data_IF_533637011779
#
_entry.id   IF_533637011779
#
_cell.length_a   1.000
_cell.length_b   1.000
_cell.length_c   1.000
_cell.angle_alpha   90.00
_cell.angle_beta   90.00
_cell.angle_gamma   90.00
#
_symmetry.space_group_name_H-M   'P 1'
#
loop_
_entity.id
_entity.type
_entity.pdbx_description
1 polymer ?
#
# COMPACT_ATOMS: atom_id res chain seq x y z
N UNK A 1 45.84 -11.31 -39.85
CA UNK A 1 46.95 -10.93 -38.72
C UNK A 1 46.52 -9.69 -38.15
N UNK A 2 45.80 -9.56 -37.11
CA UNK A 2 45.89 -10.16 -35.78
C UNK A 2 44.34 -10.24 -35.19
N UNK A 3 43.71 -11.50 -34.56
CA UNK A 3 42.72 -11.11 -34.44
C UNK A 3 41.79 -10.50 -33.02
N UNK A 4 40.76 -10.17 -32.48
CA UNK A 4 40.50 -9.47 -31.51
C UNK A 4 39.86 -10.81 -30.96
N UNK A 5 40.11 -11.28 -29.82
CA UNK A 5 39.06 -12.31 -28.84
C UNK A 5 38.08 -11.84 -28.59
N UNK A 6 36.85 -12.48 -28.72
CA UNK A 6 35.98 -12.95 -28.31
C UNK A 6 35.80 -13.69 -27.37
N UNK A 7 35.63 -12.70 -25.77
CA UNK A 7 35.79 -13.41 -24.35
C UNK A 7 34.29 -13.83 -24.35
N UNK A 8 33.75 -15.04 -24.63
CA UNK A 8 32.66 -15.99 -23.84
C UNK A 8 32.67 -15.97 -22.28
N UNK A 9 31.37 -15.95 -21.34
CA UNK A 9 30.42 -16.02 -20.53
C UNK A 9 31.38 -15.89 -19.16
N UNK A 10 31.13 -15.62 -18.40
CA UNK A 10 30.54 -16.34 -16.82
C UNK A 10 29.08 -15.65 -15.91
N UNK A 11 28.45 -16.49 -15.74
CA UNK A 11 27.59 -16.27 -15.09
C UNK A 11 26.88 -15.53 -14.09
N UNK A 12 25.38 -15.22 -14.05
CA UNK A 12 24.66 -14.45 -13.47
C UNK A 12 25.08 -14.53 -11.58
N UNK A 13 25.71 -13.40 -11.11
CA UNK A 13 25.68 -13.38 -10.07
C UNK A 13 24.35 -13.07 -9.13
N UNK A 14 23.83 -13.97 -8.72
CA UNK A 14 23.09 -13.89 -7.87
C UNK A 14 22.85 -12.73 -6.72
N UNK A 15 22.86 -11.60 -7.13
CA UNK A 15 22.17 -10.45 -6.05
C UNK A 15 21.22 -11.46 -5.08
N UNK A 16 21.92 -11.50 -3.91
CA UNK A 16 20.74 -12.36 -2.78
C UNK A 16 19.70 -11.44 -2.90
N UNK A 17 18.93 -11.88 -3.12
CA UNK A 17 17.61 -11.36 -2.26
C UNK A 17 17.02 -11.61 -0.60
N UNK A 18 18.00 -10.90 -0.52
CA UNK A 18 17.99 -11.00 1.38
C UNK A 18 17.34 -9.54 1.45
N UNK A 19 16.17 -9.94 0.92
CA UNK A 19 14.60 -8.60 0.96
C UNK A 19 14.64 -8.73 3.19
N UNK A 20 14.36 -7.69 3.63
CA UNK A 20 14.23 -6.98 4.51
C UNK A 20 13.18 -7.86 5.23
N UNK A 21 13.08 -8.69 5.60
CA UNK A 21 11.61 -9.72 6.62
C UNK A 21 11.84 -10.86 7.05
N UNK A 22 13.70 -10.91 6.92
CA UNK A 22 13.83 -12.43 7.65
C UNK A 22 13.56 -12.17 9.35
N UNK A 23 13.23 -10.94 9.73
CA UNK A 23 12.73 -11.26 11.09
C UNK A 23 11.44 -11.72 11.93
N UNK A 24 10.33 -11.33 11.25
CA UNK A 24 8.86 -10.85 11.31
C UNK A 24 8.28 -12.37 11.78
N UNK A 25 8.01 -13.07 12.54
CA UNK A 25 6.93 -14.50 12.94
C UNK A 25 5.96 -14.24 12.17
N UNK A 26 5.48 -15.38 11.15
CA UNK A 26 4.26 -15.30 10.24
C UNK A 26 3.12 -15.25 11.40
N UNK A 27 2.17 -13.78 11.18
CA UNK A 27 0.81 -13.37 12.25
C UNK A 27 -0.15 -15.20 12.04
N UNK A 28 -0.52 -15.52 13.02
CA UNK A 28 -1.43 -17.14 13.12
C UNK A 28 -2.57 -16.49 11.93
N UNK A 29 -2.77 -15.10 11.56
CA UNK A 29 -4.04 -14.99 10.57
C UNK A 29 -3.71 -13.36 9.73
N UNK A 30 -4.25 -13.72 8.73
CA UNK A 30 -4.11 -12.35 8.30
C UNK A 30 -3.11 -11.60 7.54
N UNK A 31 -2.47 -10.77 7.05
CA UNK A 31 -1.04 -10.44 6.00
C UNK A 31 0.28 -10.32 6.86
N UNK A 32 1.47 -10.29 5.68
CA UNK A 32 2.70 -9.61 6.43
C UNK A 32 2.58 -8.27 6.16
N UNK A 33 2.93 -7.41 7.38
CA UNK A 33 2.87 -6.19 7.51
C UNK A 33 4.72 -5.68 7.43
N UNK A 34 5.15 -4.76 7.29
CA UNK A 34 6.47 -4.55 7.53
C UNK A 34 6.14 -3.24 9.18
N UNK A 35 7.36 -3.25 9.56
CA UNK A 35 7.59 -2.93 10.49
C UNK A 35 6.92 -1.10 10.86
N UNK A 36 6.62 -0.44 9.47
CA UNK A 36 6.11 0.94 9.64
C UNK A 36 4.74 0.51 10.20
N UNK A 37 4.18 -0.62 9.89
CA UNK A 37 2.34 -0.69 9.84
C UNK A 37 1.83 -0.97 8.52
N UNK A 38 2.67 -0.51 7.19
CA UNK A 38 2.10 -1.18 6.04
C UNK A 38 2.29 -2.11 5.85
N UNK A 39 1.42 -2.90 4.43
CA UNK A 39 1.02 -3.80 4.04
C UNK A 39 2.33 -4.56 3.42
N UNK A 40 3.03 -5.81 3.65
CA UNK A 40 3.77 -6.24 2.54
C UNK A 40 3.28 -6.53 1.18
N UNK A 41 3.31 -5.78 0.40
CA UNK A 41 2.77 -5.95 -1.04
C UNK A 41 3.46 -7.01 -1.98
N UNK A 42 4.87 -7.50 -1.56
CA UNK A 42 5.65 -8.04 -2.28
C UNK A 42 4.99 -9.36 -2.87
N UNK A 43 4.49 -9.66 -4.34
CA UNK A 43 3.84 -10.94 -4.59
C UNK A 43 4.28 -11.71 -4.58
N UNK A 44 3.09 -13.30 -4.36
CA UNK A 44 4.10 -14.89 -3.88
C UNK A 44 3.14 -15.42 -4.22
N UNK A 45 3.42 -16.34 -4.77
CA UNK A 45 2.51 -17.89 -5.22
C UNK A 45 1.42 -16.87 -6.09
N UNK A 46 -0.12 -17.46 -5.90
CA UNK A 46 -0.97 -17.58 -6.93
C UNK A 46 -1.65 -15.74 -6.87
N UNK A 47 -1.06 -15.61 -6.49
CA UNK A 47 -1.00 -13.59 -6.63
C UNK A 47 -0.15 -12.96 -7.53
N UNK A 48 0.96 -13.67 -8.11
CA UNK A 48 1.58 -13.06 -9.45
C UNK A 48 0.63 -12.71 -10.60
N UNK A 49 -0.04 -14.22 -10.94
CA UNK A 49 -0.72 -14.21 -11.45
C UNK A 49 -1.90 -12.55 -12.08
N UNK A 50 -2.70 -12.87 -10.82
CA UNK A 50 -3.58 -11.74 -10.75
C UNK A 50 -2.73 -10.07 -10.99
N UNK A 51 -1.68 -10.00 -10.31
CA UNK A 51 -0.95 -8.87 -10.99
C UNK A 51 -0.47 -8.69 -12.36
N UNK A 52 -0.12 -9.84 -12.81
CA UNK A 52 0.44 -9.53 -14.21
C UNK A 52 -1.37 -9.13 -15.15
N UNK A 53 -2.03 -9.63 -14.74
CA UNK A 53 -3.45 -9.29 -15.02
C UNK A 53 -3.45 -7.86 -15.02
N UNK A 54 -3.86 -7.31 -14.02
CA UNK A 54 -4.20 -6.05 -13.26
C UNK A 54 -3.00 -5.09 -14.47
N UNK A 55 -2.12 -5.56 -14.51
CA UNK A 55 -0.86 -4.32 -14.95
C UNK A 55 -1.56 -4.29 -16.85
N UNK A 56 -2.41 -5.17 -17.39
CA UNK A 56 -3.17 -5.03 -18.32
C UNK A 56 -4.42 -3.56 -18.14
N UNK A 57 -4.55 -3.32 -16.92
CA UNK A 57 -6.31 -2.81 -17.21
C UNK A 57 -5.50 -1.04 -17.74
N UNK A 58 -6.32 -0.48 -17.98
CA UNK A 58 -6.01 1.08 -19.04
C UNK A 58 -5.22 2.36 -17.71
N UNK A 59 -5.95 1.87 -16.49
CA UNK A 59 -5.66 2.68 -15.30
C UNK A 59 -4.05 2.46 -15.09
N UNK A 60 -3.60 1.06 -14.84
CA UNK A 60 -2.52 0.72 -14.47
C UNK A 60 -1.55 1.13 -15.49
N UNK A 61 -1.57 1.32 -16.59
CA UNK A 61 -0.80 1.16 -18.05
C UNK A 61 -0.57 3.05 -17.78
N UNK A 62 -1.23 3.65 -17.18
CA UNK A 62 -0.87 5.20 -17.29
C UNK A 62 0.24 5.25 -16.47
N UNK A 63 1.21 6.95 -16.68
CA UNK A 63 2.01 7.03 -15.96
C UNK A 63 2.08 7.29 -14.82
N UNK A 64 2.96 6.84 -13.89
CA UNK A 64 2.68 7.35 -12.48
C UNK A 64 2.30 8.21 -12.37
N UNK A 65 3.31 9.95 -12.53
CA UNK A 65 2.60 11.01 -12.30
C UNK A 65 1.31 11.25 -12.52
N UNK A 66 0.40 10.84 -13.67
CA UNK A 66 -0.54 10.67 -14.03
C UNK A 66 -2.10 10.30 -12.59
N UNK A 67 -1.32 9.11 -12.60
CA UNK A 67 -1.92 8.07 -11.50
C UNK A 67 -1.83 8.46 -9.91
N UNK A 68 -0.70 9.00 -9.59
CA UNK A 68 -0.83 10.07 -8.73
C UNK A 68 -1.27 11.27 -8.15
N UNK A 69 -1.94 11.55 -9.63
CA UNK A 69 -2.75 12.90 -9.25
C UNK A 69 -4.29 12.41 -9.24
N UNK A 70 -4.64 11.12 -10.23
CA UNK A 70 -5.86 10.65 -9.78
C UNK A 70 -6.19 10.19 -8.41
N UNK A 71 -4.86 9.53 -8.28
CA UNK A 71 -5.37 9.55 -6.78
C UNK A 71 -5.74 10.29 -5.66
N UNK A 72 -4.24 11.40 -5.70
CA UNK A 72 -4.55 12.55 -4.73
C UNK A 72 -6.07 13.12 -4.64
N UNK A 73 -6.60 13.23 -6.12
CA UNK A 73 -8.57 14.03 -6.60
C UNK A 73 -9.01 12.82 -5.84
N UNK A 74 -8.86 11.38 -5.78
CA UNK A 74 -9.75 10.75 -5.48
C UNK A 74 -9.93 10.42 -4.03
N UNK A 75 -8.66 10.62 -3.51
CA UNK A 75 -8.39 10.22 -1.88
C UNK A 75 -8.11 10.98 -1.29
N UNK A 76 -7.80 12.70 -1.40
CA UNK A 76 -7.89 13.78 -1.43
C UNK A 76 -9.25 14.47 -0.71
N UNK A 77 -9.20 16.00 -0.32
CA UNK A 77 -10.03 17.07 0.37
C UNK A 77 -10.76 16.79 0.70
N UNK A 78 -10.64 15.76 2.22
CA UNK A 78 -11.59 15.31 2.91
C UNK A 78 -10.82 16.04 4.26
N UNK A 79 -11.76 16.86 5.26
CA UNK A 79 -11.54 17.04 6.39
C UNK A 79 -12.08 15.89 7.31
N UNK A 80 -11.03 14.88 8.64
CA UNK A 80 -11.88 14.43 9.56
C UNK A 80 -11.63 15.30 10.63
N UNK A 81 -12.67 15.05 11.22
CA UNK A 81 -12.71 15.57 12.80
C UNK A 81 -12.64 14.61 13.53
N UNK A 82 -11.59 14.29 14.07
CA UNK A 82 -11.30 13.06 15.68
C UNK A 82 -11.74 13.90 16.83
N UNK A 83 -12.54 12.56 16.94
CA UNK A 83 -13.10 12.78 18.30
C UNK A 83 -13.08 11.51 18.78
N UNK A 84 -12.39 11.68 20.61
CA UNK A 84 -12.64 10.44 20.89
C UNK A 84 -14.15 10.50 21.94
N UNK A 85 -14.49 9.23 21.42
CA UNK A 85 -15.87 8.24 22.04
C UNK A 85 -15.89 7.06 23.44
N UNK A 86 -16.65 7.87 24.31
CA UNK A 86 -16.40 6.77 25.42
C UNK A 86 -17.63 5.74 25.20
N UNK A 87 -17.39 4.60 25.46
CA UNK A 87 -18.05 3.59 25.71
C UNK A 87 -18.18 2.66 27.09
N UNK A 88 -19.13 2.46 27.52
CA UNK A 88 -19.55 2.15 28.81
C UNK A 88 -19.85 0.31 28.89
N UNK A 89 -19.25 -0.20 29.74
CA UNK A 89 -19.42 -1.10 30.52
C UNK A 89 -20.06 -1.26 31.50
N UNK A 90 -20.80 -1.49 32.50
CA UNK A 90 -21.05 -1.51 33.74
C UNK A 90 -19.81 -0.25 34.33
N UNK A 91 -19.35 -0.23 34.87
CA UNK A 91 -17.70 1.00 35.64
C UNK A 91 -16.74 1.03 35.06
N UNK A 92 -16.92 0.29 33.65
CA UNK A 92 -15.35 0.24 32.46
C UNK A 92 -15.70 1.54 31.71
N UNK A 93 -14.97 2.16 31.59
CA UNK A 93 -14.95 3.37 30.20
C UNK A 93 -13.79 3.21 29.09
N UNK A 94 -14.17 2.34 27.67
CA UNK A 94 -13.32 2.14 26.68
C UNK A 94 -12.94 3.83 26.08
N UNK A 95 -12.00 4.05 25.16
CA UNK A 95 -11.63 5.26 24.96
C UNK A 95 -11.49 4.44 23.49
N UNK A 96 -12.95 5.30 22.33
CA UNK A 96 -12.72 4.56 21.03
C UNK A 96 -12.49 6.02 20.32
N UNK A 97 -11.41 5.84 20.12
CA UNK A 97 -10.89 6.74 18.52
C UNK A 97 -12.47 6.66 17.71
N UNK A 98 -12.58 8.09 17.73
CA UNK A 98 -14.28 8.24 16.35
C UNK A 98 -13.54 8.73 15.21
N UNK A 99 -14.05 9.51 14.01
CA UNK A 99 -13.46 9.92 12.96
C UNK A 99 -14.60 10.67 12.25
N UNK A 100 -15.34 11.24 12.18
CA UNK A 100 -16.61 12.43 11.28
C UNK A 100 -15.76 12.69 10.54
N UNK A 101 -15.95 12.71 8.91
CA UNK A 101 -15.65 12.88 7.91
C UNK A 101 -16.83 14.15 7.44
N UNK A 102 -16.36 15.39 6.90
CA UNK A 102 -17.55 16.27 6.93
C UNK A 102 -17.94 16.61 5.55
N UNK A 103 -16.94 16.21 4.49
CA UNK A 103 -17.55 16.18 3.56
C UNK A 103 -17.00 14.82 2.89
N UNK A 104 -17.19 13.81 3.32
CA UNK A 104 -17.00 12.24 2.90
C UNK A 104 -17.77 11.69 1.79
N UNK A 105 -17.28 11.16 0.75
CA UNK A 105 -18.14 10.50 -0.08
C UNK A 105 -18.34 8.77 0.24
N UNK A 106 -19.36 8.05 0.34
CA UNK A 106 -19.27 6.85 1.08
C UNK A 106 -18.00 5.99 0.07
N UNK A 107 -17.41 5.56 1.06
CA UNK A 107 -16.24 4.37 0.52
C UNK A 107 -15.25 4.99 0.09
N UNK A 108 -14.87 6.30 0.31
CA UNK A 108 -13.97 7.58 -0.14
C UNK A 108 -12.27 6.62 -0.02
N UNK A 109 -12.29 5.41 0.86
CA UNK A 109 -10.99 4.92 1.27
C UNK A 109 -10.76 3.76 0.73
N UNK A 110 -11.77 3.04 0.35
CA UNK A 110 -12.12 1.47 -0.45
C UNK A 110 -11.14 1.41 -1.66
N UNK A 111 -11.00 2.46 -2.33
CA UNK A 111 -10.04 1.79 -3.27
C UNK A 111 -8.47 1.69 -2.61
N UNK A 112 -7.59 1.75 -1.05
CA UNK A 112 -6.64 1.22 -1.00
C UNK A 112 -7.00 -0.40 -0.66
N UNK A 113 -8.17 -0.65 -1.07
CA UNK A 113 -8.30 -2.28 -0.85
C UNK A 113 -8.74 -2.74 -2.27
N UNK A 114 -8.60 -2.28 -3.05
CA UNK A 114 -8.98 -3.17 -4.53
C UNK A 114 -7.92 -4.09 -4.76
N UNK A 115 -6.55 -3.76 -5.04
CA UNK A 115 -5.35 -4.16 -5.62
C UNK A 115 -4.25 -3.96 -4.69
N UNK A 116 -3.44 -4.66 -4.49
CA UNK A 116 -1.36 -4.53 -4.59
C UNK A 116 -1.11 -3.46 -4.63
N UNK A 117 -1.10 -3.31 -6.08
CA UNK A 117 -0.31 -1.96 -6.87
C UNK A 117 -0.94 -0.46 -6.33
N UNK A 118 -2.34 -0.70 -6.58
CA UNK A 118 -2.59 0.67 -5.74
C UNK A 118 -2.71 0.99 -4.56
N UNK A 119 -2.74 -0.21 -3.34
CA UNK A 119 -2.17 0.32 -2.26
C UNK A 119 -0.63 0.88 -2.14
N UNK A 120 0.38 0.17 -2.90
CA UNK A 120 1.72 0.87 -2.59
C UNK A 120 1.69 1.89 -3.26
N UNK A 121 0.96 2.44 -3.60
CA UNK A 121 0.91 4.16 -4.42
C UNK A 121 0.13 5.17 -3.74
N UNK A 122 -1.13 4.44 -3.06
CA UNK A 122 -1.85 5.35 -2.50
C UNK A 122 -1.84 5.20 -0.77
N UNK A 123 -1.44 4.39 -0.03
CA UNK A 123 -1.48 3.82 1.28
C UNK A 123 -0.61 5.79 1.94
N UNK A 124 -0.14 6.10 1.67
CA UNK A 124 0.62 7.67 2.55
C UNK A 124 -0.78 8.86 1.95
N UNK A 125 -1.13 9.03 0.78
CA UNK A 125 -1.90 9.63 0.35
C UNK A 125 -2.97 10.65 1.49
N UNK A 126 -4.03 9.61 2.12
CA UNK A 126 -4.38 9.64 3.23
C UNK A 126 -4.07 10.64 3.89
N UNK A 127 -2.77 10.55 4.13
CA UNK A 127 -2.42 11.30 5.56
C UNK A 127 -1.70 12.58 4.85
N UNK A 128 -1.45 13.05 3.57
CA UNK A 128 -0.91 14.12 2.81
C UNK A 128 -1.78 14.99 2.40
N UNK A 129 -2.79 14.59 1.73
CA UNK A 129 -3.70 15.27 0.76
C UNK A 129 -5.25 15.38 1.74
N UNK A 130 -5.19 15.34 3.00
CA UNK A 130 -6.76 14.99 3.79
C UNK A 130 -6.25 15.67 5.06
N UNK A 131 -7.25 16.81 5.46
CA UNK A 131 -6.97 17.34 7.34
C UNK A 131 -7.44 16.41 8.29
N UNK A 132 -6.92 16.63 9.05
CA UNK A 132 -7.26 16.12 10.40
C UNK A 132 -7.39 17.13 11.33
N UNK A 133 -8.52 17.24 12.33
CA UNK A 133 -8.83 18.38 13.44
C UNK A 133 -8.88 17.50 14.43
N UNK A 134 -8.96 18.22 15.71
CA UNK A 134 -9.05 17.24 16.93
C UNK A 134 -9.57 18.01 17.88
#
# INVERSE_FOLDING_TARGET
MAPHKSTTRSSAANVPEKTLSDGVKKPKRGYKKFRNGQLNVTPKGKYIDIILENVKSPLLRLPGKIRNAIWEYVVGGTTFDMHVKYRYKGRYAWRIPDAKAANTTKNQLSLLRVCRQIYAETAILPFKVNVFKF
#
